data_IF_795054038439
#
_entry.id   IF_795054038439
#
_cell.length_a   1.000
_cell.length_b   1.000
_cell.length_c   1.000
_cell.angle_alpha   90.00
_cell.angle_beta   90.00
_cell.angle_gamma   90.00
#
_symmetry.space_group_name_H-M   'P 1'
#
loop_
_entity.id
_entity.type
_entity.pdbx_description
1 polymer ?
#
# COMPACT_ATOMS: atom_id res chain seq x y z
N UNK A 1 6.22 9.87 -12.54
CA UNK A 1 5.28 9.22 -11.33
C UNK A 1 5.45 9.07 -10.29
N UNK A 2 5.35 9.29 -9.11
CA UNK A 2 5.46 8.34 -7.83
C UNK A 2 4.56 7.91 -7.31
N UNK A 3 4.69 6.71 -6.61
CA UNK A 3 3.62 5.69 -6.05
C UNK A 3 4.06 5.63 -4.98
N UNK A 4 2.85 5.89 -3.84
CA UNK A 4 3.01 6.18 -2.30
C UNK A 4 1.73 5.12 -1.60
N UNK A 5 2.60 4.08 -0.93
CA UNK A 5 1.50 3.28 -0.34
C UNK A 5 1.02 4.10 1.00
N UNK A 6 0.04 4.23 1.36
CA UNK A 6 -0.53 4.40 3.10
C UNK A 6 -0.57 3.29 3.72
N UNK A 7 0.09 3.26 4.86
CA UNK A 7 -0.47 1.92 5.52
C UNK A 7 -1.67 1.58 6.40
N UNK A 8 -1.81 0.95 6.30
CA UNK A 8 -3.29 0.72 6.91
C UNK A 8 -4.06 1.24 8.08
N UNK A 9 -2.44 1.12 9.20
CA UNK A 9 -2.91 1.33 10.34
C UNK A 9 -2.59 2.78 10.57
N UNK A 10 -2.39 4.31 10.04
CA UNK A 10 -2.39 4.79 9.80
C UNK A 10 -3.85 5.52 10.21
N UNK A 11 -4.71 4.98 9.16
CA UNK A 11 -5.95 5.72 9.41
C UNK A 11 -6.81 5.40 10.58
N UNK A 12 -5.88 5.11 11.62
CA UNK A 12 -6.48 5.53 13.15
C UNK A 12 -5.92 6.86 13.42
N UNK A 13 -5.53 7.82 12.71
CA UNK A 13 -4.89 9.32 13.42
C UNK A 13 -5.74 10.05 12.66
N UNK A 14 -6.38 11.09 13.45
CA UNK A 14 -7.25 12.11 12.93
C UNK A 14 -6.16 13.11 12.06
N UNK A 15 -5.08 13.38 12.21
CA UNK A 15 -4.43 14.38 11.37
C UNK A 15 -3.37 13.44 10.13
N UNK A 16 -4.18 12.58 9.59
CA UNK A 16 -3.70 11.97 8.69
C UNK A 16 -4.38 12.62 7.17
N UNK A 17 -5.19 13.22 7.41
CA UNK A 17 -5.57 14.06 5.91
C UNK A 17 -4.74 15.35 5.67
N UNK A 18 -4.56 16.05 6.98
CA UNK A 18 -3.91 17.42 6.52
C UNK A 18 -2.28 16.84 6.53
N UNK A 19 -1.84 16.16 7.19
CA UNK A 19 -0.33 15.33 6.97
C UNK A 19 -0.36 15.16 6.12
N UNK A 20 -1.26 14.21 4.81
CA UNK A 20 -0.97 13.83 3.74
C UNK A 20 -0.99 14.54 2.44
N UNK A 21 -1.72 15.91 2.65
CA UNK A 21 -2.04 17.02 2.04
C UNK A 21 -0.52 17.73 2.25
N UNK A 22 -0.21 18.02 3.54
CA UNK A 22 0.96 18.71 3.20
C UNK A 22 2.41 18.37 2.63
N UNK A 23 2.51 16.37 2.94
CA UNK A 23 3.53 15.73 2.14
C UNK A 23 3.41 15.34 0.90
N UNK A 24 1.91 15.37 0.03
CA UNK A 24 1.75 15.65 -0.98
C UNK A 24 2.28 16.51 -2.11
N UNK A 25 1.99 18.07 -0.97
CA UNK A 25 2.68 19.22 -1.50
C UNK A 25 4.18 19.44 -1.58
N UNK A 26 4.83 18.69 -1.11
CA UNK A 26 6.40 18.29 -1.35
C UNK A 26 6.56 17.50 -2.46
N UNK A 27 6.09 16.77 -2.84
CA UNK A 27 6.03 15.94 -3.87
C UNK A 27 5.83 16.94 -5.49
N UNK A 28 5.09 17.84 -5.26
CA UNK A 28 4.98 18.60 -6.84
C UNK A 28 6.59 19.19 -7.35
N UNK A 29 6.39 19.21 -8.80
CA UNK A 29 4.99 18.90 -9.78
C UNK A 29 4.79 17.64 -9.99
N UNK A 30 5.45 17.08 -9.19
CA UNK A 30 5.47 14.97 -10.17
C UNK A 30 4.04 14.64 -9.95
N UNK A 31 3.54 14.03 -10.50
CA UNK A 31 2.31 13.27 -10.18
C UNK A 31 2.01 12.27 -9.32
N UNK A 32 1.46 12.07 -8.78
CA UNK A 32 1.23 10.80 -7.61
C UNK A 32 0.03 10.23 -7.41
N UNK A 33 0.56 8.69 -7.38
CA UNK A 33 -0.35 7.45 -7.35
C UNK A 33 -0.92 6.91 -6.11
N UNK A 34 -2.08 7.47 -5.31
CA UNK A 34 -1.55 6.52 -4.35
C UNK A 34 -2.08 4.92 -4.19
N UNK A 35 -1.54 4.31 -3.28
CA UNK A 35 -1.92 2.67 -2.51
C UNK A 35 -2.18 3.34 -1.43
N UNK A 36 -3.85 2.91 -0.97
CA UNK A 36 -4.42 2.40 0.28
C UNK A 36 -3.93 1.05 0.98
N UNK A 37 -3.13 1.09 2.21
CA UNK A 37 -3.74 0.09 2.72
C UNK A 37 -5.04 -0.63 3.43
N UNK A 38 -5.41 -2.09 4.12
CA UNK A 38 -6.42 -2.24 4.25
C UNK A 38 -6.76 -1.97 5.38
N UNK A 39 -6.07 -2.13 6.67
CA UNK A 39 -6.30 -1.28 8.03
C UNK A 39 -7.78 -2.37 8.45
N UNK A 40 -8.56 -1.82 9.25
CA UNK A 40 -9.28 -2.87 9.75
C UNK A 40 -10.33 -3.40 9.04
N UNK A 41 -10.40 -2.83 7.45
CA UNK A 41 -11.09 -3.45 7.05
C UNK A 41 -10.59 -4.64 6.79
N UNK A 42 -9.31 -4.91 5.96
CA UNK A 42 -9.03 -6.33 5.23
C UNK A 42 -8.73 -7.14 6.74
N UNK A 43 -8.50 -6.73 8.10
CA UNK A 43 -8.89 -7.38 9.08
C UNK A 43 -10.12 -8.22 9.21
N UNK A 44 -11.33 -7.29 8.91
CA UNK A 44 -12.69 -8.15 9.08
C UNK A 44 -12.74 -9.43 8.15
N UNK A 45 -11.81 -9.25 6.52
CA UNK A 45 -12.17 -10.18 5.77
C UNK A 45 -11.23 -11.37 6.26
N UNK A 46 -9.85 -11.08 7.24
CA UNK A 46 -9.09 -11.89 7.66
C UNK A 46 -10.04 -13.27 8.80
N UNK A 47 -10.46 -12.49 9.27
CA UNK A 47 -11.73 -12.59 10.20
C UNK A 47 -13.03 -13.63 9.36
N UNK A 48 -13.39 -12.81 8.55
CA UNK A 48 -14.12 -14.09 7.54
C UNK A 48 -13.68 -15.32 7.77
N UNK A 49 -12.18 -15.09 6.81
CA UNK A 49 -11.57 -15.97 6.33
C UNK A 49 -11.80 -17.17 7.55
N UNK A 50 -10.52 -17.00 8.51
CA UNK A 50 -10.87 -17.90 9.65
C UNK A 50 -11.98 -18.44 10.03
N UNK A 51 -13.33 -17.86 10.02
CA UNK A 51 -14.18 -18.42 10.58
C UNK A 51 -15.18 -19.19 9.61
N UNK A 52 -15.07 -18.56 8.03
CA UNK A 52 -15.36 -19.55 6.99
C UNK A 52 -14.74 -20.72 6.31
N UNK A 53 -13.46 -20.29 6.67
CA UNK A 53 -12.36 -21.34 6.00
C UNK A 53 -12.41 -21.00 4.00
N UNK A 54 -12.53 -19.23 3.90
CA UNK A 54 -12.89 -19.40 2.26
C UNK A 54 -11.88 -19.82 1.29
N UNK A 55 -10.25 -20.13 1.72
CA UNK A 55 -9.27 -20.36 1.25
C UNK A 55 -8.66 -19.16 0.71
N UNK A 56 -7.39 -19.17 0.67
CA UNK A 56 -6.47 -18.13 -0.07
C UNK A 56 -6.66 -17.47 -1.23
N UNK A 57 -7.39 -17.88 -2.66
CA UNK A 57 -7.65 -17.27 -4.08
C UNK A 57 -9.40 -16.19 -3.39
N UNK A 58 -10.34 -16.77 -3.08
CA UNK A 58 -11.68 -16.23 -2.53
C UNK A 58 -10.87 -15.33 -1.38
N UNK A 59 -10.28 -15.44 -0.37
CA UNK A 59 -10.44 -14.74 0.85
C UNK A 59 -9.29 -13.24 0.19
N UNK A 60 -8.08 -13.85 -0.61
CA UNK A 60 -7.59 -12.41 -1.51
C UNK A 60 -8.26 -11.29 -2.42
N UNK A 61 -9.32 -12.10 -3.07
CA UNK A 61 -10.10 -10.66 -3.53
C UNK A 61 -11.68 -10.63 -3.10
N UNK A 62 -11.80 -11.33 -2.09
CA UNK A 62 -12.51 -10.31 -0.77
C UNK A 62 -12.01 -8.90 -0.26
N UNK A 63 -10.42 -9.51 -0.21
CA UNK A 63 -9.57 -8.46 0.74
C UNK A 63 -9.64 -6.93 -0.02
N UNK A 64 -9.10 -7.16 -1.54
CA UNK A 64 -8.72 -6.28 -2.93
C UNK A 64 -10.29 -5.71 -2.43
N UNK A 65 -11.59 -6.26 -2.89
CA UNK A 65 -12.39 -5.59 -2.90
C UNK A 65 -13.03 -4.69 -1.66
N UNK A 66 -12.60 -5.14 -0.92
CA UNK A 66 -12.58 -4.11 0.79
C UNK A 66 -11.34 -2.94 1.01
N UNK A 67 -10.79 -3.44 -0.24
CA UNK A 67 -9.89 -1.64 -0.11
C UNK A 67 -10.48 -0.49 -0.55
N UNK A 68 -11.06 -0.90 -1.58
CA UNK A 68 -12.44 0.28 -2.28
C UNK A 68 -12.65 1.18 -1.37
N UNK A 69 -13.10 0.39 0.23
CA UNK A 69 -13.34 1.76 1.43
C UNK A 69 -11.88 2.34 1.81
N UNK A 70 -11.28 1.79 2.01
CA UNK A 70 -9.40 2.52 2.15
C UNK A 70 -9.55 3.41 1.20
N UNK A 71 -9.68 2.84 -0.23
CA UNK A 71 -9.28 4.18 -1.08
C UNK A 71 -10.34 5.37 -0.95
N UNK A 72 -11.57 5.00 -1.20
CA UNK A 72 -12.46 5.71 -0.55
C UNK A 72 -12.69 7.32 0.21
N UNK A 73 -12.00 6.08 1.66
CA UNK A 73 -11.93 7.14 2.32
C UNK A 73 -10.20 8.34 1.93
N UNK A 74 -9.26 7.47 1.66
CA UNK A 74 -8.34 8.29 1.05
C UNK A 74 -8.40 9.22 0.19
N UNK A 75 -9.32 9.09 -0.68
CA UNK A 75 -10.00 9.84 -1.85
C UNK A 75 -10.21 11.39 -1.14
N UNK A 76 -11.06 11.06 -0.18
CA UNK A 76 -11.87 12.36 0.81
C UNK A 76 -10.39 13.15 1.57
N UNK A 77 -9.80 12.53 1.95
CA UNK A 77 -8.61 12.75 2.61
C UNK A 77 -7.15 13.74 2.23
N UNK A 78 -6.77 13.71 0.65
CA UNK A 78 -6.21 13.95 0.25
C UNK A 78 -7.18 15.29 -0.52
N UNK A 79 -8.22 15.13 -1.28
CA UNK A 79 -8.99 16.39 -1.84
C UNK A 79 -8.72 16.58 -3.15
N UNK A 80 -8.31 15.53 -4.01
CA UNK A 80 -7.93 15.49 -5.20
C UNK A 80 -6.58 16.03 -5.83
N UNK A 81 -5.73 16.40 -4.73
CA UNK A 81 -4.33 16.40 -4.68
C UNK A 81 -3.55 15.05 -5.77
N UNK A 82 -4.13 14.12 -5.57
CA UNK A 82 -3.12 12.99 -6.18
C UNK A 82 -4.37 11.73 -6.43
N UNK A 83 -4.09 10.65 -7.40
CA UNK A 83 -5.26 9.81 -7.88
C UNK A 83 -4.68 8.51 -6.61
N UNK A 84 -6.10 8.41 -6.47
CA UNK A 84 -5.85 6.81 -5.65
C UNK A 84 -5.61 5.60 -6.74
N UNK A 85 -5.62 4.75 -6.59
CA UNK A 85 -5.69 3.36 -7.17
C UNK A 85 -6.79 2.46 -7.03
N UNK A 86 -7.36 2.20 -7.29
CA UNK A 86 -8.16 0.92 -7.12
C UNK A 86 -7.93 -0.19 -7.52
N UNK A 87 -7.66 -1.21 -6.14
CA UNK A 87 -6.34 -1.94 -6.10
C UNK A 87 -7.19 -3.21 -6.77
N UNK A 88 -8.71 -3.22 -6.56
CA UNK A 88 -9.76 -4.70 -7.14
C UNK A 88 -9.46 -4.94 -8.80
N UNK A 89 -9.90 -3.32 -9.09
CA UNK A 89 -9.99 -3.12 -11.18
C UNK A 89 -8.42 -3.31 -11.54
N UNK A 90 -7.24 -2.86 -10.56
CA UNK A 90 -6.10 -3.27 -11.16
C UNK A 90 -5.78 -4.45 -11.20
N UNK A 91 -5.45 -5.21 -9.85
CA UNK A 91 -5.25 -6.66 -9.92
C UNK A 91 -5.88 -7.63 -11.17
N UNK A 92 -7.34 -7.01 -11.36
CA UNK A 92 -8.37 -8.15 -12.19
C UNK A 92 -7.08 -7.68 -13.66
N UNK A 93 -6.72 -6.48 -13.70
CA UNK A 93 -6.45 -6.09 -15.32
C UNK A 93 -5.04 -6.81 -15.26
N UNK A 94 -4.51 -6.77 -14.16
CA UNK A 94 -3.04 -7.36 -14.30
C UNK A 94 -2.47 -9.04 -14.30
N UNK A 95 -3.93 -9.43 -13.81
CA UNK A 95 -3.94 -10.78 -13.36
C UNK A 95 -3.55 -11.74 -14.82
N UNK A 96 -3.72 -11.75 -15.88
CA UNK A 96 -3.49 -12.52 -16.92
C UNK A 96 -1.63 -11.85 -17.66
N UNK A 97 -1.11 -10.77 -16.93
CA UNK A 97 0.26 -9.87 -17.27
C UNK A 97 1.10 -11.26 -16.35
N UNK A 98 2.28 -11.43 -17.36
CA UNK A 98 3.50 -11.94 -16.74
C UNK A 98 4.15 -11.10 -15.29
N UNK A 99 4.23 -11.70 -14.73
CA UNK A 99 4.45 -10.93 -12.85
C UNK A 99 3.21 -10.62 -12.51
N UNK A 100 2.53 -11.31 -12.28
CA UNK A 100 0.65 -10.76 -11.57
C UNK A 100 1.24 -11.55 -10.78
N UNK A 101 0.80 -11.24 -9.68
CA UNK A 101 0.59 -11.11 -8.55
C UNK A 101 -0.05 -12.25 -7.77
N UNK A 102 0.57 -13.28 -6.90
CA UNK A 102 -0.46 -14.32 -6.49
C UNK A 102 -1.64 -13.98 -5.52
N UNK A 103 -2.71 -14.95 -5.76
CA UNK A 103 -3.57 -14.82 -5.03
C UNK A 103 -3.45 -15.49 -3.53
N UNK A 104 -2.93 -14.90 -2.66
CA UNK A 104 -2.44 -15.51 -1.57
C UNK A 104 -2.58 -14.27 -0.40
N UNK A 105 -2.44 -14.62 0.89
CA UNK A 105 -1.99 -13.57 2.08
C UNK A 105 -1.12 -12.94 2.29
N UNK A 106 0.13 -14.11 1.48
CA UNK A 106 1.59 -13.25 1.58
C UNK A 106 1.82 -12.33 0.85
N UNK A 107 0.54 -11.84 -0.20
CA UNK A 107 0.35 -10.52 -0.79
C UNK A 107 -0.96 -9.55 -0.44
N UNK A 108 -0.02 -8.26 0.07
CA UNK A 108 -0.58 -7.33 0.83
C UNK A 108 -0.41 -5.80 0.03
N UNK A 109 -0.91 -5.11 0.45
CA UNK A 109 -0.56 -3.76 -0.56
C UNK A 109 0.53 -3.22 -0.63
N UNK A 110 1.75 -3.39 0.42
CA UNK A 110 2.92 -3.48 0.23
C UNK A 110 3.54 -3.62 -1.57
N UNK A 111 2.93 -4.82 -1.60
CA UNK A 111 3.31 -5.65 -3.29
C UNK A 111 2.00 -5.23 -4.05
N UNK A 112 1.20 -5.06 -3.74
CA UNK A 112 0.48 -4.23 -5.03
C UNK A 112 1.07 -3.20 -4.97
N UNK A 113 1.77 -1.93 -3.97
CA UNK A 113 1.91 -1.02 -4.25
C UNK A 113 3.73 -0.88 -5.47
N UNK A 114 4.21 -2.28 -5.10
CA UNK A 114 5.37 -2.69 -5.42
C UNK A 114 5.32 -2.76 -7.14
N UNK A 115 3.93 -3.82 -7.10
CA UNK A 115 3.14 -4.30 -8.76
C UNK A 115 3.00 -3.24 -9.36
N UNK A 116 1.98 -1.78 -8.96
CA UNK A 116 1.75 -0.91 -9.94
C UNK A 116 2.82 0.16 -10.06
N UNK A 117 3.75 -0.02 -8.96
CA UNK A 117 5.17 1.24 -9.58
C UNK A 117 5.91 0.16 -10.36
N UNK A 118 5.88 -1.33 -10.50
CA UNK A 118 6.62 -1.99 -11.83
C UNK A 118 5.75 -1.53 -13.27
N UNK A 119 4.74 -1.87 -13.63
CA UNK A 119 3.51 -1.87 -14.33
C UNK A 119 3.08 -0.37 -15.09
N UNK A 120 3.47 0.79 -13.93
CA UNK A 120 3.22 2.23 -14.31
C UNK A 120 4.68 3.05 -14.67
N UNK A 121 5.67 1.78 -14.57
CA UNK A 121 7.14 2.29 -14.81
C UNK A 121 7.35 3.82 -13.91
N UNK A 122 7.05 3.68 -12.58
CA UNK A 122 7.49 4.82 -11.28
C UNK A 122 8.55 4.73 -11.47
N UNK A 123 8.69 6.09 -10.98
CA UNK A 123 10.08 7.05 -10.81
C UNK A 123 10.90 6.85 -9.53
N UNK A 124 9.72 6.55 -8.44
CA UNK A 124 10.20 6.54 -7.07
C UNK A 124 9.14 5.37 -6.27
N UNK A 125 9.24 4.61 -5.73
CA UNK A 125 7.94 3.66 -4.28
C UNK A 125 8.23 4.48 -2.97
N UNK A 126 7.22 5.09 -2.45
CA UNK A 126 7.16 5.07 -1.02
C UNK A 126 5.74 4.48 -0.04
N UNK A 127 6.83 3.31 0.89
CA UNK A 127 5.78 3.17 1.47
C UNK A 127 5.47 3.61 2.85
N UNK A 128 4.46 4.55 3.25
CA UNK A 128 4.35 5.39 4.43
C UNK A 128 3.59 4.23 5.63
N UNK A 129 4.69 4.05 6.51
CA UNK A 129 4.35 2.80 7.58
C UNK A 129 3.80 3.91 9.49
N UNK A 130 4.05 3.07 9.65
CA UNK A 130 2.94 3.38 11.32
C UNK A 130 4.50 2.97 12.33
N UNK A 131 5.55 2.35 12.02
CA UNK A 131 6.79 2.37 12.68
C UNK A 131 7.84 2.53 12.08
N UNK A 132 8.92 2.77 12.74
CA UNK A 132 10.10 2.78 12.53
C UNK A 132 11.03 1.83 11.79
N UNK A 133 11.55 1.92 10.41
CA UNK A 133 12.19 0.38 9.96
C UNK A 133 13.54 0.76 10.26
N UNK A 134 14.05 -0.07 10.86
CA UNK A 134 15.93 0.46 10.74
C UNK A 134 16.39 0.43 9.56
N UNK A 135 17.24 1.48 9.35
CA UNK A 135 18.01 1.30 8.27
C UNK A 135 19.45 0.18 7.90
N UNK A 136 19.32 0.10 6.77
CA UNK A 136 20.22 -0.67 6.40
C UNK A 136 19.57 -2.26 6.01
N UNK A 137 18.36 -2.69 6.47
CA UNK A 137 17.88 -3.90 6.16
C UNK A 137 17.67 -4.14 4.69
N UNK A 138 18.24 -5.14 4.27
CA UNK A 138 17.07 -5.71 2.85
C UNK A 138 15.83 -6.18 2.75
N UNK A 139 15.58 -6.01 1.70
CA UNK A 139 14.22 -6.03 1.54
C UNK A 139 12.96 -6.95 2.48
N UNK A 140 14.27 -8.32 2.17
CA UNK A 140 14.11 -9.95 2.53
C UNK A 140 13.71 -10.51 4.30
N UNK A 141 14.96 -8.84 4.83
CA UNK A 141 14.76 -8.52 6.15
C UNK A 141 13.89 -8.31 6.60
N UNK A 142 13.56 -7.16 5.89
CA UNK A 142 12.07 -5.80 6.49
C UNK A 142 10.72 -6.88 6.35
N UNK A 143 10.96 -7.56 5.05
CA UNK A 143 9.39 -8.70 5.11
C UNK A 143 9.64 -9.91 6.39
N UNK A 144 10.61 -10.36 6.85
CA UNK A 144 11.18 -11.59 7.90
C UNK A 144 10.34 -10.68 9.33
N UNK A 145 10.68 -9.59 9.25
CA UNK A 145 10.30 -8.78 10.65
C UNK A 145 9.30 -7.81 10.03
N UNK A 146 8.54 -8.54 9.18
CA UNK A 146 6.68 -7.73 9.09
C UNK A 146 6.92 -6.26 9.26
N UNK A 147 8.01 -5.31 8.29
CA UNK A 147 8.02 -4.26 7.74
C UNK A 147 7.08 -4.15 6.65
N UNK A 148 6.85 -5.66 5.90
CA UNK A 148 6.24 -5.30 4.10
C UNK A 148 6.02 -6.57 4.63
N UNK A 149 5.56 -6.81 3.54
CA UNK A 149 4.54 -7.97 2.71
C UNK A 149 5.44 -9.41 2.72
N UNK A 150 5.20 -10.47 2.65
CA UNK A 150 6.31 -11.64 2.38
C UNK A 150 6.73 -12.00 0.94
N UNK A 151 5.55 -11.69 0.03
CA UNK A 151 5.95 -10.99 -1.28
C UNK A 151 6.31 -10.32 -2.21
N UNK A 152 6.53 -9.17 -1.08
CA UNK A 152 7.21 -7.76 -1.00
C UNK A 152 8.64 -7.59 -1.85
N UNK A 153 9.72 -8.75 -1.49
CA UNK A 153 10.41 -8.61 -1.98
C UNK A 153 11.06 -9.00 -3.42
N UNK A 154 9.96 -9.88 -3.65
CA UNK A 154 10.35 -10.90 -5.02
C UNK A 154 9.65 -9.50 -5.86
N UNK A 155 8.84 -8.82 -5.83
CA UNK A 155 8.09 -7.72 -6.19
C UNK A 155 9.29 -6.71 -6.46
N UNK A 156 9.90 -6.15 -4.97
CA UNK A 156 10.96 -5.05 -5.23
C UNK A 156 12.08 -5.62 -5.79
N UNK A 157 12.41 -6.71 -6.07
CA UNK A 157 13.94 -6.97 -7.00
C UNK A 157 13.78 -6.61 -8.47
N UNK A 158 12.35 -6.44 -9.17
CA UNK A 158 11.83 -6.44 -10.65
C UNK A 158 12.48 -4.64 -10.52
N UNK A 159 11.98 -4.08 -9.65
CA UNK A 159 11.87 -2.86 -9.67
C UNK A 159 13.04 -1.57 -9.91
N UNK A 160 12.93 -1.01 -10.92
CA UNK A 160 14.44 0.18 -11.48
C UNK A 160 14.14 1.56 -10.86
N UNK A 161 13.22 1.39 -9.82
CA UNK A 161 13.34 3.08 -8.91
C UNK A 161 13.94 2.81 -7.86
N UNK A 162 14.57 3.67 -6.82
CA UNK A 162 14.23 3.61 -5.44
C UNK A 162 12.95 3.64 -4.60
N UNK A 163 13.21 2.72 -3.43
CA UNK A 163 12.39 2.22 -3.04
C UNK A 163 12.46 2.75 -1.37
N UNK A 164 11.57 4.13 -0.64
CA UNK A 164 11.61 4.27 0.76
C UNK A 164 10.84 3.88 1.69
N UNK A 165 11.31 3.11 2.42
CA UNK A 165 9.90 2.95 4.00
C UNK A 165 10.24 4.08 4.41
N UNK A 166 9.23 4.35 4.96
CA UNK A 166 8.98 6.09 5.83
C UNK A 166 8.18 5.88 7.06
N UNK A 167 8.40 6.45 8.29
CA UNK A 167 7.30 6.09 9.32
C UNK A 167 6.31 7.27 9.17
N UNK A 168 5.37 6.96 8.97
CA UNK A 168 4.33 8.87 8.74
C UNK A 168 3.98 9.06 9.92
N UNK A 169 4.18 8.48 11.10
CA UNK A 169 3.83 8.75 12.42
C UNK A 169 4.39 10.02 13.53
N UNK A 170 5.89 10.68 12.74
CA UNK A 170 6.65 11.99 12.92
C UNK A 170 5.97 13.16 12.06
N UNK A 171 5.52 12.65 11.03
CA UNK A 171 4.65 13.89 10.27
C UNK A 171 2.51 13.89 10.31
N UNK A 172 2.54 13.09 11.31
CA UNK A 172 1.11 13.17 12.02
C UNK A 172 1.44 13.82 13.04
N UNK A 173 2.27 14.03 14.11
CA UNK A 173 2.45 14.44 15.49
C UNK A 173 3.06 15.77 15.12
N UNK A 174 3.25 16.93 13.84
CA UNK A 174 3.49 17.87 13.54
C UNK A 174 1.66 18.48 12.80
N UNK A 175 0.99 17.54 12.56
CA UNK A 175 -0.21 18.21 12.37
C UNK A 175 -1.80 17.66 13.73
N UNK A 176 -1.15 17.49 14.65
CA UNK A 176 -2.30 17.30 15.50
C UNK A 176 -3.06 18.41 16.44
#
# INVERSE_FOLDING_TARGET
MIVVKVGGSLFDAPALGPALRAYLSTLAPQPVLLVAGGGAVADAVRAFDRTHALGEAPAHWLALASLDVTAGLLERLVGGRARVLNCLAFAREDDARPGALPHTWAVTTDSIAARAAEVFGATRLVLLKSVDVPAGLSHAQAAERGFVDAHFPVVAARLRCPIELRNFRHELAAHA
#
